data_IF_222310730383
#
_entry.id   IF_222310730383
#
_cell.length_a   1.000
_cell.length_b   1.000
_cell.length_c   1.000
_cell.angle_alpha   90.00
_cell.angle_beta   90.00
_cell.angle_gamma   90.00
#
_symmetry.space_group_name_H-M   'P 1'
#
loop_
_entity.id
_entity.type
_entity.pdbx_description
1 polymer ?
#
# COMPACT_ATOMS: atom_id res chain seq x y z
N UNK A 1 3.76 -54.27 -10.29
CA UNK A 1 4.36 -54.06 -8.92
C UNK A 1 4.18 -52.72 -8.99
N UNK A 2 3.17 -51.68 -9.29
CA UNK A 2 3.16 -50.22 -8.70
C UNK A 2 1.67 -50.06 -8.21
N UNK A 3 1.33 -51.05 -7.57
CA UNK A 3 -0.36 -50.96 -7.60
C UNK A 3 -0.80 -50.58 -5.86
N UNK A 4 -0.35 -49.28 -5.14
CA UNK A 4 -0.01 -49.06 -4.52
C UNK A 4 0.32 -47.30 -3.67
N UNK A 5 0.08 -46.92 -4.94
CA UNK A 5 -0.19 -45.04 -4.53
C UNK A 5 -1.40 -44.44 -4.48
N UNK A 6 -2.75 -44.62 -4.69
CA UNK A 6 -3.90 -44.28 -4.87
C UNK A 6 -4.88 -44.77 -3.32
N UNK A 7 -4.34 -44.78 -1.79
CA UNK A 7 -4.63 -44.93 -1.00
C UNK A 7 -5.92 -43.48 -0.96
N UNK A 8 -7.07 -44.12 -0.93
CA UNK A 8 -8.19 -43.71 -0.06
C UNK A 8 -8.15 -43.95 1.66
N UNK A 9 -6.93 -42.83 1.74
CA UNK A 9 -6.56 -42.48 3.11
C UNK A 9 -6.86 -40.87 3.14
N UNK A 10 -7.86 -40.56 4.85
CA UNK A 10 -7.66 -39.86 5.61
C UNK A 10 -6.69 -39.37 6.14
N UNK A 11 -5.20 -39.40 5.73
CA UNK A 11 -3.76 -39.10 5.67
C UNK A 11 -3.53 -37.65 6.10
N UNK A 12 -2.49 -36.64 6.80
CA UNK A 12 -2.30 -36.12 6.77
C UNK A 12 -2.10 -35.08 5.36
N UNK A 13 -1.89 -33.98 4.94
CA UNK A 13 -1.67 -33.96 3.50
C UNK A 13 0.12 -33.23 3.64
N UNK A 14 0.60 -33.83 2.68
CA UNK A 14 1.84 -33.66 2.28
C UNK A 14 2.21 -33.13 1.07
N UNK A 15 3.05 -32.13 1.09
CA UNK A 15 3.36 -30.80 0.02
C UNK A 15 4.09 -32.36 -0.70
N UNK A 16 3.61 -32.45 -1.76
CA UNK A 16 4.35 -33.53 -3.23
C UNK A 16 5.53 -32.51 -3.70
N UNK A 17 6.71 -33.08 -4.13
CA UNK A 17 7.96 -32.72 -4.43
C UNK A 17 7.88 -31.60 -5.32
N UNK A 18 8.69 -30.96 -6.06
CA UNK A 18 9.07 -29.68 -7.06
C UNK A 18 8.60 -30.35 -8.36
N UNK A 19 9.27 -31.59 -8.53
CA UNK A 19 9.77 -32.64 -10.07
C UNK A 19 8.73 -33.02 -10.39
N UNK A 20 7.60 -33.19 -9.12
CA UNK A 20 6.04 -33.75 -9.60
C UNK A 20 4.86 -32.41 -10.06
N UNK A 21 5.27 -31.39 -8.96
CA UNK A 21 4.71 -30.36 -9.10
C UNK A 21 4.92 -29.46 -10.23
N UNK A 22 6.35 -29.09 -10.80
CA UNK A 22 6.35 -29.24 -12.46
C UNK A 22 5.81 -30.15 -13.64
N UNK A 23 5.70 -31.29 -13.10
CA UNK A 23 4.93 -32.30 -14.17
C UNK A 23 3.69 -32.06 -14.49
N UNK A 24 3.01 -31.87 -13.09
CA UNK A 24 1.79 -31.57 -13.02
C UNK A 24 0.96 -30.25 -13.70
N UNK A 25 2.05 -29.11 -13.35
CA UNK A 25 1.77 -27.79 -14.29
C UNK A 25 2.00 -28.03 -15.88
N UNK A 26 2.65 -28.66 -16.09
CA UNK A 26 2.92 -28.78 -17.71
C UNK A 26 1.92 -29.89 -18.06
N UNK A 27 1.55 -30.97 -17.41
CA UNK A 27 0.25 -32.12 -17.78
C UNK A 27 -1.23 -31.20 -17.34
N UNK A 28 -1.25 -30.02 -17.18
CA UNK A 28 -2.57 -29.26 -16.86
C UNK A 28 -3.10 -30.18 -15.78
N UNK A 29 -2.66 -30.87 -15.06
CA UNK A 29 -3.57 -31.94 -13.69
C UNK A 29 -3.68 -30.93 -12.73
N UNK A 30 -3.12 -29.78 -12.80
CA UNK A 30 -3.23 -29.08 -11.58
C UNK A 30 -2.10 -29.44 -10.07
N UNK A 31 -2.86 -28.48 -9.04
CA UNK A 31 -1.91 -28.48 -8.03
C UNK A 31 -1.43 -29.57 -6.61
N UNK A 32 -2.88 -30.41 -6.45
CA UNK A 32 -2.87 -31.33 -6.29
C UNK A 32 -3.31 -32.90 -6.66
N UNK A 33 -3.21 -34.26 -5.92
CA UNK A 33 -3.31 -35.06 -6.62
C UNK A 33 -4.68 -35.63 -6.60
N UNK A 34 -5.77 -34.90 -6.42
CA UNK A 34 -7.08 -35.25 -6.62
C UNK A 34 -8.26 -34.20 -7.33
N UNK A 35 -7.58 -33.64 -8.22
CA UNK A 35 -8.13 -32.39 -9.08
C UNK A 35 -9.60 -32.74 -9.70
N UNK A 36 -9.04 -33.77 -9.92
CA UNK A 36 -10.40 -34.83 -10.52
C UNK A 36 -11.75 -35.24 -9.66
N UNK A 37 -11.29 -35.40 -8.55
CA UNK A 37 -12.16 -35.66 -7.64
C UNK A 37 -12.84 -34.41 -6.75
N UNK A 38 -12.57 -33.36 -7.02
CA UNK A 38 -12.60 -31.89 -6.85
C UNK A 38 -14.13 -31.62 -6.02
N UNK A 39 -14.98 -32.23 -6.88
CA UNK A 39 -16.28 -31.85 -6.69
C UNK A 39 -16.81 -32.36 -5.65
N UNK A 40 -16.72 -33.49 -5.01
CA UNK A 40 -16.91 -34.03 -3.83
C UNK A 40 -16.07 -33.32 -2.50
N UNK A 41 -14.82 -33.16 -2.95
CA UNK A 41 -13.91 -32.31 -1.64
C UNK A 41 -14.21 -31.15 -2.12
N UNK A 42 -14.40 -30.52 -2.78
CA UNK A 42 -14.61 -29.01 -2.43
C UNK A 42 -16.65 -28.75 -1.92
N UNK A 43 -17.17 -29.75 -2.23
CA UNK A 43 -18.53 -29.42 -1.52
C UNK A 43 -18.34 -29.95 -0.17
N UNK A 44 -17.49 -30.45 0.29
CA UNK A 44 -16.90 -30.97 1.39
C UNK A 44 -16.48 -29.46 2.21
N UNK A 45 -15.60 -29.28 1.47
CA UNK A 45 -14.73 -27.92 1.99
C UNK A 45 -15.86 -26.15 1.54
N UNK A 46 -16.94 -26.42 1.33
CA UNK A 46 -18.14 -25.51 1.08
C UNK A 46 -18.33 -25.08 2.83
N UNK A 47 -17.54 -23.36 3.13
CA UNK A 47 -18.04 -22.82 3.99
C UNK A 47 -19.98 -22.84 4.13
N UNK A 48 -19.94 -23.04 5.42
CA UNK A 48 -21.05 -22.68 6.01
C UNK A 48 -21.73 -21.38 6.00
N UNK A 49 -22.93 -20.90 5.67
CA UNK A 49 -23.30 -19.31 5.51
C UNK A 49 -22.88 -18.25 6.62
N UNK A 50 -22.55 -19.15 7.78
CA UNK A 50 -22.22 -18.18 9.01
C UNK A 50 -20.69 -18.08 8.65
N UNK A 51 -19.86 -19.05 8.79
CA UNK A 51 -18.63 -19.33 7.98
C UNK A 51 -18.11 -17.74 7.31
N UNK A 52 -18.61 -18.02 6.07
CA UNK A 52 -18.58 -17.40 5.28
C UNK A 52 -19.12 -15.82 5.93
N UNK A 53 -19.82 -15.09 6.42
CA UNK A 53 -19.86 -13.76 6.74
C UNK A 53 -19.10 -13.93 7.87
N UNK A 54 -18.47 -15.03 9.08
CA UNK A 54 -17.26 -13.92 9.99
C UNK A 54 -16.01 -13.91 9.06
N UNK A 55 -15.97 -14.59 7.70
CA UNK A 55 -14.90 -14.19 6.53
C UNK A 55 -14.88 -13.02 6.11
N UNK A 56 -16.23 -12.93 5.77
CA UNK A 56 -16.54 -11.38 5.05
C UNK A 56 -16.66 -10.26 5.90
N UNK A 57 -16.67 -10.42 7.53
CA UNK A 57 -16.02 -9.59 8.24
C UNK A 57 -14.94 -9.00 9.01
N UNK A 58 -14.04 -10.27 8.67
CA UNK A 58 -12.40 -10.17 8.14
C UNK A 58 -11.98 -9.34 7.62
N UNK A 59 -12.77 -9.74 6.49
CA UNK A 59 -11.62 -8.64 5.21
C UNK A 59 -12.55 -7.25 4.96
N UNK A 60 -14.08 -7.06 5.30
CA UNK A 60 -14.09 -5.67 6.14
C UNK A 60 -12.94 -4.96 6.77
N UNK A 61 -13.45 -5.41 8.09
CA UNK A 61 -12.25 -4.88 9.08
C UNK A 61 -10.80 -4.62 8.15
N UNK A 62 -10.09 -5.61 7.34
CA UNK A 62 -8.69 -5.55 6.81
C UNK A 62 -8.82 -3.92 6.02
N UNK A 63 -9.74 -4.06 4.41
CA UNK A 63 -10.25 -3.01 4.28
C UNK A 63 -10.17 -1.76 4.59
N UNK A 64 -10.97 -1.66 6.20
CA UNK A 64 -11.04 -0.41 6.56
C UNK A 64 -9.94 0.23 7.36
N UNK A 65 -9.13 -0.79 8.01
CA UNK A 65 -7.90 -0.35 8.16
C UNK A 65 -6.45 -0.19 7.08
N UNK A 66 -6.36 -1.07 6.02
CA UNK A 66 -5.68 -0.40 5.12
C UNK A 66 -6.10 0.91 4.44
N UNK A 67 -7.72 1.21 4.13
CA UNK A 67 -7.81 2.55 3.71
C UNK A 67 -7.49 4.03 4.71
N UNK A 68 -7.67 3.67 6.20
CA UNK A 68 -6.97 4.92 7.02
C UNK A 68 -5.44 4.52 7.08
N UNK A 69 -4.56 3.53 6.88
CA UNK A 69 -2.91 3.58 6.46
C UNK A 69 -2.76 4.43 5.38
N UNK A 70 -3.62 4.15 4.03
CA UNK A 70 -3.12 4.62 2.90
C UNK A 70 -3.46 6.42 3.12
N UNK A 71 -4.61 6.41 3.77
CA UNK A 71 -4.78 8.07 4.60
C UNK A 71 -3.71 8.76 4.89
N UNK A 72 -2.48 8.07 6.02
CA UNK A 72 -2.26 8.29 6.98
C UNK A 72 -0.74 8.61 6.00
N UNK A 73 -0.12 7.38 5.32
CA UNK A 73 1.07 7.31 4.11
C UNK A 73 0.25 8.61 3.16
N UNK A 74 -0.48 8.70 2.77
CA UNK A 74 -0.70 10.36 2.33
C UNK A 74 -0.16 11.44 2.78
N UNK A 75 -0.38 11.61 4.01
CA UNK A 75 -0.19 13.03 4.84
C UNK A 75 1.08 12.82 5.34
N UNK A 76 1.82 12.18 5.39
CA UNK A 76 3.29 11.76 5.19
C UNK A 76 4.04 12.59 4.01
N UNK A 77 3.20 11.66 2.49
CA UNK A 77 4.36 11.96 1.60
C UNK A 77 3.60 13.57 1.21
N UNK A 78 2.67 14.02 1.35
CA UNK A 78 2.08 15.38 1.29
C UNK A 78 3.01 16.44 2.37
N UNK A 79 3.38 16.45 3.21
CA UNK A 79 4.32 17.16 3.81
C UNK A 79 5.66 16.99 3.25
N UNK A 80 6.07 15.72 3.07
CA UNK A 80 7.37 15.70 2.58
C UNK A 80 7.31 16.15 0.93
N UNK A 81 6.30 16.61 0.01
CA UNK A 81 6.79 17.10 -1.03
C UNK A 81 5.97 18.33 -0.79
N UNK A 82 5.15 18.97 0.14
CA UNK A 82 5.54 20.27 0.47
C UNK A 82 6.49 21.08 0.79
N UNK A 83 7.83 20.38 1.83
CA UNK A 83 8.84 20.84 1.91
C UNK A 83 9.46 20.82 0.83
N UNK A 84 9.23 19.84 -0.28
CA UNK A 84 10.44 19.72 -1.20
C UNK A 84 10.30 21.27 -2.30
N UNK A 85 8.62 21.44 -2.17
CA UNK A 85 7.80 22.55 -3.06
C UNK A 85 8.62 24.47 -2.28
N UNK A 86 8.86 24.19 -1.04
CA UNK A 86 9.27 25.44 -0.25
C UNK A 86 10.62 25.52 -0.33
N UNK A 87 11.67 24.54 -0.69
CA UNK A 87 12.59 24.61 -1.07
C UNK A 87 13.74 25.85 -2.17
N UNK A 88 14.30 27.01 -1.21
CA UNK A 88 14.34 28.05 -2.33
C UNK A 88 15.47 28.34 -3.31
N UNK A 89 16.99 27.08 -2.81
CA UNK A 89 17.93 27.46 -3.76
C UNK A 89 18.87 26.44 -4.39
N UNK A 90 19.53 27.00 -5.17
CA UNK A 90 20.23 25.85 -6.09
C UNK A 90 20.65 24.52 -5.46
N UNK A 91 21.23 24.88 -4.39
CA UNK A 91 22.41 23.46 -3.68
C UNK A 91 23.65 23.48 -4.37
N UNK A 92 24.41 24.57 -4.63
CA UNK A 92 25.90 24.81 -5.00
C UNK A 92 26.26 26.16 -4.58
N UNK A 93 25.48 27.21 -4.86
CA UNK A 93 26.31 28.16 -3.99
C UNK A 93 25.36 28.82 -2.97
N UNK A 94 24.26 28.21 -3.49
CA UNK A 94 22.73 28.77 -2.00
C UNK A 94 22.83 27.33 -1.15
N UNK A 95 21.94 27.57 -0.16
CA UNK A 95 21.66 26.69 0.68
C UNK A 95 20.09 26.02 -0.09
N UNK A 96 20.25 24.85 -0.46
CA UNK A 96 19.12 24.30 -1.25
C UNK A 96 17.49 24.83 -0.13
N UNK A 97 17.34 24.51 0.76
CA UNK A 97 16.48 24.73 1.51
C UNK A 97 15.89 26.44 1.65
N UNK A 98 17.31 27.43 2.39
CA UNK A 98 16.21 28.67 2.43
C UNK A 98 16.93 29.24 1.43
N UNK A 99 17.48 29.13 1.00
CA UNK A 99 18.15 29.89 -0.55
C UNK A 99 19.65 30.71 -0.03
N UNK A 100 20.18 30.93 1.06
CA UNK A 100 20.96 31.35 1.72
C UNK A 100 22.72 30.78 0.93
N UNK A 101 23.35 31.93 0.38
CA UNK A 101 24.20 32.37 -0.22
C UNK A 101 25.55 31.47 0.97
N UNK A 102 26.57 30.65 0.19
CA UNK A 102 26.94 29.50 0.69
C UNK A 102 28.71 30.13 0.19
N UNK A 103 29.68 30.01 1.50
CA UNK A 103 31.09 30.17 1.07
C UNK A 103 31.63 31.18 1.74
N UNK A 104 32.34 31.89 1.24
CA UNK A 104 33.61 32.64 2.19
C UNK A 104 32.58 33.66 3.13
N UNK A 105 32.17 34.56 2.20
CA UNK A 105 30.94 35.65 2.64
C UNK A 105 29.53 35.39 3.41
N UNK A 106 29.41 33.70 3.29
CA UNK A 106 28.20 33.33 3.51
C UNK A 106 28.11 32.25 4.53
N UNK A 107 26.93 31.77 4.99
CA UNK A 107 26.96 30.24 5.54
C UNK A 107 27.91 29.62 5.44
N UNK A 108 28.28 28.68 6.98
CA UNK A 108 29.25 27.51 6.54
C UNK A 108 28.35 26.02 5.90
N UNK A 109 28.71 25.76 4.99
CA UNK A 109 28.06 25.10 3.95
C UNK A 109 28.41 23.27 4.29
N UNK A 110 27.53 21.91 4.16
CA UNK A 110 27.82 20.99 4.26
C UNK A 110 26.60 20.19 3.58
N UNK A 111 27.10 18.76 2.72
CA UNK A 111 27.09 18.15 1.56
C UNK A 111 26.08 17.62 2.26
N UNK A 112 24.95 17.02 1.11
CA UNK A 112 23.94 16.38 1.68
C UNK A 112 23.79 14.50 1.27
N UNK A 113 24.19 13.57 2.02
CA UNK A 113 24.46 12.48 1.46
C UNK A 113 23.73 11.71 0.08
N UNK A 114 22.59 11.69 0.50
CA UNK A 114 21.46 11.13 -0.45
C UNK A 114 21.30 12.16 -1.54
N UNK A 115 21.18 13.74 -1.57
CA UNK A 115 20.96 14.00 -2.89
C UNK A 115 22.58 14.86 -3.49
N UNK A 116 23.07 14.61 -2.73
CA UNK A 116 24.55 15.38 -3.18
C UNK A 116 24.76 16.88 -3.24
N UNK A 117 23.50 17.52 -2.73
CA UNK A 117 23.66 18.89 -2.84
C UNK A 117 24.07 19.64 -1.54
N UNK A 118 24.30 20.96 -1.17
CA UNK A 118 24.99 21.70 -0.52
C UNK A 118 23.75 22.60 0.36
N UNK A 119 23.85 22.52 1.69
CA UNK A 119 22.81 23.07 2.72
C UNK A 119 23.84 23.76 3.95
N UNK A 120 22.99 25.29 4.11
CA UNK A 120 23.67 25.44 5.45
C UNK A 120 23.44 24.64 6.55
N UNK A 121 24.26 24.52 7.52
CA UNK A 121 24.59 24.11 8.62
C UNK A 121 23.16 24.03 9.65
N UNK A 122 22.93 24.94 9.84
CA UNK A 122 21.36 24.88 10.02
C UNK A 122 19.87 24.60 9.46
N UNK A 123 20.36 24.29 8.15
CA UNK A 123 19.68 23.03 7.37
C UNK A 123 19.86 21.92 7.21
N UNK A 124 20.84 21.43 7.49
CA UNK A 124 21.89 20.35 7.26
C UNK A 124 20.99 19.61 8.64
N UNK A 125 21.07 18.17 8.68
CA UNK A 125 20.83 17.15 10.24
C UNK A 125 22.45 16.46 10.35
N UNK A 126 23.39 16.52 11.12
CA UNK A 126 23.90 15.50 11.02
C UNK A 126 23.58 14.35 11.99
N UNK A 127 23.51 12.79 11.42
CA UNK A 127 23.38 11.65 11.62
C UNK A 127 24.18 10.42 11.81
N UNK A 128 23.95 9.83 12.37
CA UNK A 128 25.32 8.56 12.27
C UNK A 128 24.69 7.07 10.98
N UNK A 129 25.54 7.19 10.36
CA UNK A 129 25.52 6.31 9.29
C UNK A 129 25.73 4.81 9.69
N UNK A 130 25.42 3.51 9.13
CA UNK A 130 25.36 2.22 9.31
C UNK A 130 26.63 1.76 9.56
N UNK A 131 27.69 2.30 8.86
CA UNK A 131 29.24 2.37 9.70
C UNK A 131 29.95 3.00 10.70
N UNK A 132 29.08 3.26 11.55
CA UNK A 132 29.27 4.50 12.51
C UNK A 132 29.94 5.73 12.35
N UNK A 133 30.02 6.15 10.85
CA UNK A 133 30.46 7.26 10.66
C UNK A 133 29.87 8.63 10.73
N UNK A 134 30.14 10.14 10.95
CA UNK A 134 28.84 11.06 10.47
C UNK A 134 28.49 11.00 9.52
N UNK A 135 27.50 11.55 9.32
CA UNK A 135 27.28 12.25 7.99
C UNK A 135 26.34 13.28 8.30
N UNK A 136 26.09 14.20 7.10
CA UNK A 136 25.17 15.09 6.99
C UNK A 136 23.63 14.29 5.29
N UNK A 137 22.59 15.19 6.44
CA UNK A 137 21.66 15.28 5.23
C UNK A 137 20.97 16.81 5.19
N UNK A 138 20.51 16.60 4.44
CA UNK A 138 19.31 18.11 4.52
C UNK A 138 18.35 17.84 5.45
N UNK A 139 16.86 18.36 5.53
CA UNK A 139 15.79 18.00 6.13
C UNK A 139 15.29 17.39 5.38
N UNK A 140 14.68 17.74 3.94
CA UNK A 140 14.16 17.17 3.11
C UNK A 140 14.44 15.76 2.62
N UNK A 141 15.53 15.34 2.73
CA UNK A 141 16.01 14.24 2.88
C UNK A 141 16.38 12.89 4.03
N UNK A 142 15.97 13.40 5.20
CA UNK A 142 16.18 13.20 6.48
C UNK A 142 14.56 13.15 6.96
N UNK A 143 13.94 13.56 5.70
CA UNK A 143 12.17 13.57 6.57
C UNK A 143 12.02 12.54 5.46
N UNK A 144 12.38 12.65 4.14
CA UNK A 144 12.40 10.89 2.91
C UNK A 144 12.61 9.87 3.81
N UNK A 145 13.71 9.73 4.95
CA UNK A 145 14.03 8.61 5.37
C UNK A 145 13.11 8.72 6.19
N UNK A 146 12.53 9.17 6.89
CA UNK A 146 11.60 8.82 7.94
C UNK A 146 10.21 8.45 7.32
N UNK A 147 9.50 9.17 6.45
CA UNK A 147 8.44 8.54 4.97
C UNK A 147 9.10 6.98 4.99
N UNK A 148 10.21 6.95 4.59
CA UNK A 148 10.26 5.36 4.39
C UNK A 148 9.92 4.22 5.51
N UNK A 149 10.75 4.83 6.40
CA UNK A 149 10.50 4.05 7.83
C UNK A 149 9.16 3.23 8.25
N UNK A 150 7.81 5.04 8.54
CA UNK A 150 6.89 5.15 8.72
C UNK A 150 5.81 4.49 7.82
N UNK A 151 6.27 4.02 6.55
CA UNK A 151 5.00 3.34 5.76
C UNK A 151 5.12 2.40 5.76
N UNK A 152 6.33 1.33 5.97
CA UNK A 152 6.62 0.81 5.88
C UNK A 152 7.51 0.20 3.82
N UNK A 153 7.84 1.46 3.36
CA UNK A 153 8.44 1.30 1.84
C UNK A 153 10.00 0.82 2.28
N UNK A 154 10.38 0.85 2.89
CA UNK A 154 11.65 -0.15 3.22
C UNK A 154 11.82 -1.39 3.21
N UNK A 155 10.49 -2.00 3.60
CA UNK A 155 10.21 -3.66 3.22
C UNK A 155 9.69 -3.72 2.06
N UNK A 156 8.83 -2.80 1.80
CA UNK A 156 8.31 -3.06 0.19
C UNK A 156 9.02 -2.62 -0.84
N UNK A 157 10.63 -1.94 -0.52
CA UNK A 157 11.42 -1.96 -1.93
C UNK A 157 10.54 -0.70 -2.84
N UNK A 158 9.22 -0.04 -1.84
CA UNK A 158 8.60 1.08 -2.89
C UNK A 158 7.29 1.55 -1.89
N UNK A 159 7.03 2.77 -1.73
CA UNK A 159 5.71 3.22 -1.18
C UNK A 159 4.25 2.55 -1.12
N UNK A 160 4.12 1.97 -0.73
CA UNK A 160 2.71 1.32 -0.65
C UNK A 160 1.47 2.72 -1.16
N UNK A 161 0.32 1.63 -1.30
CA UNK A 161 -1.31 2.26 -1.58
C UNK A 161 -1.07 3.60 -0.73
N UNK A 162 -1.58 4.72 -1.36
CA UNK A 162 -1.58 6.16 -0.48
C UNK A 162 -2.72 6.77 -1.16
N UNK A 163 -3.27 7.75 -0.72
CA UNK A 163 -4.28 8.02 -0.86
C UNK A 163 -4.19 9.72 -0.01
N UNK A 164 -4.10 10.82 -1.47
CA UNK A 164 -3.36 12.10 -1.47
C UNK A 164 -4.62 12.88 -0.63
N UNK A 165 -4.67 13.47 0.84
CA UNK A 165 -5.62 13.88 0.90
C UNK A 165 -6.20 15.53 -0.23
N UNK A 166 -7.18 15.42 0.07
CA UNK A 166 -8.05 16.43 -0.88
C UNK A 166 -7.70 17.57 0.08
N UNK A 167 -6.71 18.56 -0.77
CA UNK A 167 -6.92 20.38 -0.42
C UNK A 167 -8.35 20.86 -0.36
N UNK A 168 -8.39 20.86 0.99
CA UNK A 168 -9.66 22.12 1.26
C UNK A 168 -9.56 23.01 0.94
N UNK A 169 -10.02 23.61 -0.76
CA UNK A 169 -10.25 24.93 -0.99
C UNK A 169 -11.48 24.71 -0.14
N UNK A 170 -11.23 25.96 0.60
CA UNK A 170 -12.20 26.61 1.50
C UNK A 170 -13.50 27.46 0.35
N UNK A 171 -14.20 26.71 0.30
CA UNK A 171 -15.62 27.22 -0.42
C UNK A 171 -17.17 26.80 0.20
N UNK A 172 -17.29 27.34 1.09
CA UNK A 172 -18.71 27.90 1.69
C UNK A 172 -19.28 26.78 1.56
N UNK A 173 -19.61 26.36 3.22
CA UNK A 173 -20.71 25.43 3.37
C UNK A 173 -22.15 26.16 2.60
N UNK A 174 -22.84 25.65 1.50
CA UNK A 174 -24.19 25.94 1.67
C UNK A 174 -25.23 24.76 2.40
N UNK A 175 -25.57 25.75 3.19
CA UNK A 175 -26.54 25.33 3.90
C UNK A 175 -27.83 24.88 3.36
N UNK A 176 -28.56 22.98 3.82
CA UNK A 176 -29.11 22.86 3.37
C UNK A 176 -30.44 23.44 3.70
N UNK A 177 -31.35 24.17 3.24
CA UNK A 177 -32.17 24.66 4.22
C UNK A 177 -33.40 23.84 3.81
N UNK A 178 -34.66 23.28 4.32
CA UNK A 178 -35.36 22.59 4.10
C UNK A 178 -37.00 23.38 2.97
N UNK A 179 -37.13 22.57 2.57
CA UNK A 179 -39.06 22.52 1.95
C UNK A 179 -39.35 23.73 1.03
N UNK A 180 -40.38 23.85 0.02
CA UNK A 180 -41.55 22.58 0.40
C UNK A 180 -41.72 22.08 -1.16
N UNK A 181 -42.74 21.00 -0.75
CA UNK A 181 -43.55 20.18 -1.82
C UNK A 181 -44.16 20.76 -2.72
N UNK A 182 -43.72 20.44 -4.35
CA UNK A 182 -44.80 19.49 -5.06
C UNK A 182 -44.09 19.04 -5.62
N UNK A 183 -44.22 17.26 -6.41
CA UNK A 183 -45.70 17.43 -7.06
C UNK A 183 -45.74 15.68 -7.64
N UNK A 184 -46.85 14.95 -7.83
CA UNK A 184 -46.86 14.32 -8.91
C UNK A 184 -46.28 14.28 -10.25
N UNK A 185 -45.49 13.04 -10.99
CA UNK A 185 -45.20 11.62 -10.49
C UNK A 185 -44.53 10.97 -11.21
N UNK A 186 -44.07 9.43 -11.29
CA UNK A 186 -44.65 8.26 -11.04
C UNK A 186 -43.81 7.29 -10.88
N UNK A 187 -44.15 5.56 -11.04
CA UNK A 187 -43.48 5.09 -10.66
C UNK A 187 -43.71 3.97 -12.25
N UNK A 188 -42.71 2.83 -12.36
CA UNK A 188 -43.21 1.10 -12.00
C UNK A 188 -41.22 0.82 -11.28
N UNK A 189 -41.61 0.32 -9.99
CA UNK A 189 -41.09 -0.89 -9.49
C UNK A 189 -40.18 -2.13 -10.35
N UNK A 190 -39.56 -2.98 -9.70
CA UNK A 190 -38.15 -3.36 -9.72
C UNK A 190 -37.84 -4.87 -9.91
N UNK A 191 -36.48 -4.97 -10.38
CA UNK A 191 -35.74 -5.91 -10.99
C UNK A 191 -34.48 -6.24 -9.76
N UNK A 192 -34.47 -7.70 -9.13
CA UNK A 192 -33.38 -8.47 -8.29
C UNK A 192 -32.09 -8.41 -9.31
N UNK A 193 -30.93 -7.93 -8.68
CA UNK A 193 -29.66 -7.81 -8.95
C UNK A 193 -29.02 -8.76 -8.54
N UNK A 194 -28.64 -9.63 -7.88
CA UNK A 194 -27.41 -9.94 -7.36
C UNK A 194 -25.80 -9.40 -7.20
N UNK A 195 -25.30 -9.21 -6.25
CA UNK A 195 -24.49 -8.04 -6.34
C UNK A 195 -23.31 -9.03 -6.07
N UNK A 196 -23.04 -9.58 -7.63
CA UNK A 196 -21.64 -10.41 -7.70
C UNK A 196 -20.00 -9.62 -7.23
N UNK A 197 -19.72 -9.37 -6.13
CA UNK A 197 -18.92 -8.38 -5.31
C UNK A 197 -17.45 -9.44 -5.43
N UNK A 198 -16.89 -8.80 -6.74
CA UNK A 198 -15.54 -8.96 -7.01
C UNK A 198 -14.52 -8.31 -6.25
N UNK A 199 -13.70 -8.69 -5.71
CA UNK A 199 -12.77 -8.79 -4.54
C UNK A 199 -11.48 -8.48 -5.58
N UNK A 200 -10.75 -7.55 -5.09
CA UNK A 200 -9.11 -6.94 -6.02
C UNK A 200 -8.67 -7.76 -5.92
N UNK A 201 -8.22 -8.57 -5.01
CA UNK A 201 -7.33 -9.76 -5.01
C UNK A 201 -7.79 -10.89 -5.72
N UNK A 202 -8.91 -11.07 -6.16
CA UNK A 202 -9.54 -12.25 -7.14
C UNK A 202 -8.96 -12.04 -8.86
N UNK A 203 -8.45 -11.08 -8.94
CA UNK A 203 -7.97 -11.01 -10.27
C UNK A 203 -6.33 -11.50 -10.06
N UNK A 204 -5.67 -12.31 -10.35
CA UNK A 204 -4.77 -13.41 -10.66
C UNK A 204 -4.05 -12.13 -11.71
N UNK A 205 -2.77 -12.41 -12.13
CA UNK A 205 -2.10 -11.82 -13.50
C UNK A 205 -1.77 -13.17 -14.45
#
# INVERSE_FOLDING_TARGET
>A
MADMIFGSGTGAWVCPNDRQLALRAKLQTGWSVHTFQSEKQRKMQALSPKELEVILGVIRKAEKLDAVEQQRIGRLVERLENMRKNAMGNGLSQCLLCGETLGLLGSSSVFCQDCKKKVCTKCGIETVGAQKRPLWLCKICSEQREVWKRSGAWFYRGLPKYIRPLKSSSSKPLELQPQPWQGEAAAPEPESVGSSRSFTWARGK
#
